data_IF_525685559825
#
_entry.id   IF_525685559825
#
_cell.length_a   1.000
_cell.length_b   1.000
_cell.length_c   1.000
_cell.angle_alpha   90.00
_cell.angle_beta   90.00
_cell.angle_gamma   90.00
#
_symmetry.space_group_name_H-M   'P 1'
#
loop_
_entity.id
_entity.type
_entity.pdbx_description
1 polymer ?
#
# COMPACT_ATOMS: atom_id res chain seq x y z
N UNK A 1 18.37 29.24 15.89
CA UNK A 1 18.17 28.28 14.83
C UNK A 1 17.38 27.49 15.25
N UNK A 2 15.91 27.41 14.71
CA UNK A 2 14.66 26.48 14.75
C UNK A 2 15.61 24.95 13.89
N UNK A 3 15.69 23.66 14.93
CA UNK A 3 15.82 22.69 14.98
C UNK A 3 15.43 22.12 13.47
N UNK A 4 15.72 21.60 12.59
CA UNK A 4 15.01 20.63 11.52
C UNK A 4 14.29 19.78 11.90
N UNK A 5 12.82 19.36 11.65
CA UNK A 5 12.26 17.84 11.92
C UNK A 5 12.87 16.85 11.41
N UNK A 6 13.02 15.81 12.22
CA UNK A 6 13.84 14.35 11.60
C UNK A 6 12.72 13.67 11.13
N UNK A 7 13.29 13.25 9.67
CA UNK A 7 12.53 12.11 8.88
C UNK A 7 13.21 11.05 8.71
N UNK A 8 12.28 9.74 9.51
CA UNK A 8 12.86 8.54 9.40
C UNK A 8 12.47 7.40 8.04
N UNK A 9 12.95 6.81 7.47
CA UNK A 9 12.26 6.18 5.95
C UNK A 9 12.80 4.57 6.66
N UNK A 10 11.60 3.87 6.52
CA UNK A 10 11.68 2.68 6.82
C UNK A 10 11.41 1.57 6.73
N UNK A 11 11.67 0.28 6.25
CA UNK A 11 11.70 -1.24 5.43
C UNK A 11 10.97 -2.10 6.30
N UNK A 12 10.02 -3.12 5.92
CA UNK A 12 9.81 -3.85 6.17
C UNK A 12 9.89 -4.83 5.00
N UNK A 13 9.28 -5.80 4.97
CA UNK A 13 8.73 -6.81 3.87
C UNK A 13 8.23 -6.58 2.87
N UNK A 14 9.07 -5.89 1.89
CA UNK A 14 9.08 -5.10 0.47
C UNK A 14 9.56 -5.28 -0.79
N UNK A 15 9.04 -4.59 -1.94
CA UNK A 15 9.97 -4.74 -3.27
C UNK A 15 10.81 -3.42 -3.22
N UNK A 16 10.61 -2.79 -2.36
CA UNK A 16 10.91 -1.31 -2.08
C UNK A 16 10.74 0.16 -3.06
N UNK A 17 10.00 -0.57 -4.07
CA UNK A 17 8.94 0.20 -4.69
C UNK A 17 8.40 1.35 -4.56
N UNK A 18 7.87 1.53 -3.04
CA UNK A 18 7.71 3.15 -2.55
C UNK A 18 8.85 4.06 -2.15
N UNK A 19 10.06 3.15 -1.85
CA UNK A 19 11.21 4.31 -1.16
C UNK A 19 11.48 4.60 -2.61
N UNK A 20 11.37 3.71 -3.59
CA UNK A 20 12.23 4.06 -5.00
C UNK A 20 11.25 5.92 -5.76
N UNK A 21 10.00 5.37 -5.16
CA UNK A 21 9.04 6.78 -5.89
C UNK A 21 9.84 7.81 -5.18
N UNK A 22 10.02 7.81 -3.37
CA UNK A 22 10.79 8.74 -2.63
C UNK A 22 12.15 9.24 -3.44
N UNK A 23 13.21 8.47 -3.87
CA UNK A 23 14.51 8.79 -4.39
C UNK A 23 14.21 9.32 -5.68
N UNK A 24 12.85 8.67 -6.82
CA UNK A 24 12.78 9.50 -8.31
C UNK A 24 12.21 10.99 -8.07
N UNK A 25 11.34 11.15 -6.77
CA UNK A 25 11.33 13.02 -6.73
C UNK A 25 12.31 13.54 -6.69
N UNK A 26 13.63 13.17 -7.23
CA UNK A 26 14.77 13.67 -7.57
C UNK A 26 15.04 15.14 -7.13
N UNK A 27 15.44 16.83 -7.64
CA UNK A 27 15.39 17.50 -7.12
C UNK A 27 14.25 18.40 -5.94
N UNK A 28 13.00 17.93 -6.19
CA UNK A 28 11.91 18.08 -4.96
C UNK A 28 12.59 16.99 -3.74
N UNK A 29 13.10 15.80 -3.98
CA UNK A 29 14.03 15.68 -2.99
C UNK A 29 14.75 16.01 -2.10
N UNK A 30 15.32 17.20 -3.02
CA UNK A 30 16.60 18.13 -2.44
C UNK A 30 15.95 19.26 -1.68
N UNK A 31 14.98 19.74 -2.62
CA UNK A 31 13.87 20.50 -1.83
C UNK A 31 13.55 20.17 -0.06
N UNK A 32 13.11 18.69 0.09
CA UNK A 32 12.81 18.22 1.09
C UNK A 32 13.61 18.15 2.12
N UNK A 33 15.23 17.41 1.56
CA UNK A 33 16.54 17.37 2.33
C UNK A 33 16.57 18.68 3.37
N UNK A 34 16.86 19.36 2.34
CA UNK A 34 16.73 21.00 2.80
C UNK A 34 15.46 21.67 3.70
N UNK A 35 14.58 21.21 3.76
CA UNK A 35 13.41 21.29 5.10
C UNK A 35 13.59 20.64 6.01
N UNK A 36 14.10 19.14 6.26
CA UNK A 36 14.21 18.20 6.63
C UNK A 36 15.70 17.95 7.62
N UNK A 37 15.70 16.88 8.64
CA UNK A 37 16.66 16.17 8.75
C UNK A 37 16.74 14.80 8.67
N UNK A 38 17.30 14.04 7.24
CA UNK A 38 16.73 12.43 7.22
C UNK A 38 17.59 11.95 8.26
N UNK A 39 16.95 11.34 8.88
CA UNK A 39 17.82 11.01 10.21
C UNK A 39 18.06 9.62 10.05
N UNK A 40 17.05 8.70 9.09
CA UNK A 40 17.30 6.87 9.17
C UNK A 40 16.75 6.96 7.61
N UNK A 41 17.16 6.31 6.46
CA UNK A 41 16.86 6.22 5.32
C UNK A 41 17.90 5.47 4.66
N UNK A 42 18.14 4.22 5.14
CA UNK A 42 18.93 2.97 4.37
C UNK A 42 19.64 2.53 3.14
N UNK A 43 18.35 2.89 2.03
CA UNK A 43 18.10 3.14 0.80
C UNK A 43 19.14 4.05 0.02
N UNK A 44 19.00 5.22 0.62
CA UNK A 44 19.63 6.49 0.54
C UNK A 44 21.22 6.77 0.88
N UNK A 45 21.35 6.46 2.03
CA UNK A 45 22.10 6.81 2.92
C UNK A 45 22.64 5.76 4.26
N UNK A 46 23.98 5.52 4.88
CA UNK A 46 24.54 4.93 5.88
C UNK A 46 23.81 5.79 7.08
N UNK A 47 23.55 7.26 7.23
CA UNK A 47 23.46 8.03 8.49
C UNK A 47 22.36 7.25 8.92
N UNK A 48 22.32 6.81 10.47
CA UNK A 48 21.46 6.97 11.39
C UNK A 48 21.52 7.46 12.33
N UNK A 49 20.75 8.41 12.59
CA UNK A 49 20.58 9.25 13.89
C UNK A 49 19.61 8.88 14.74
N UNK A 50 19.75 8.80 15.91
CA UNK A 50 19.14 8.81 17.12
C UNK A 50 17.60 9.06 17.20
N UNK A 51 16.53 8.45 17.22
CA UNK A 51 15.18 9.36 17.66
C UNK A 51 15.29 10.55 18.82
N UNK A 52 14.03 10.89 19.47
CA UNK A 52 13.30 10.58 18.75
C UNK A 52 12.53 11.18 17.14
N UNK A 53 12.09 10.45 16.22
CA UNK A 53 11.91 11.15 14.82
C UNK A 53 10.50 12.03 15.02
N UNK A 54 10.44 13.33 14.33
CA UNK A 54 9.06 13.82 13.76
C UNK A 54 8.15 13.35 12.94
N UNK A 55 8.57 12.82 12.13
CA UNK A 55 7.65 11.73 11.10
C UNK A 55 8.72 10.99 10.70
N UNK A 56 7.58 9.06 10.85
CA UNK A 56 8.53 8.14 10.39
C UNK A 56 7.67 7.69 9.12
N UNK A 57 8.38 7.26 8.27
CA UNK A 57 7.81 6.50 6.64
C UNK A 57 7.99 5.06 7.03
N UNK A 58 6.73 4.15 6.88
CA UNK A 58 7.29 2.91 7.00
C UNK A 58 6.92 2.36 6.25
N UNK A 59 7.82 1.26 5.09
CA UNK A 59 7.05 0.95 3.77
C UNK A 59 7.28 -0.71 3.80
N UNK A 60 6.32 -1.47 3.76
CA UNK A 60 6.30 -3.21 3.82
C UNK A 60 5.23 -3.36 5.04
N UNK A 61 5.37 -4.87 4.97
CA UNK A 61 4.40 -5.68 5.94
C UNK A 61 4.93 -6.44 6.95
N UNK A 62 4.09 -6.82 7.75
CA UNK A 62 5.20 -7.52 8.63
C UNK A 62 4.48 -8.87 8.61
N UNK A 63 6.03 -9.75 8.43
CA UNK A 63 6.04 -11.05 8.06
C UNK A 63 6.37 -11.52 9.05
N UNK A 64 7.54 -10.93 9.79
CA UNK A 64 8.62 -11.99 10.80
C UNK A 64 7.75 -11.40 12.36
N UNK A 65 8.35 -12.11 13.29
CA UNK A 65 8.24 -11.61 14.38
C UNK A 65 8.92 -10.38 15.36
N UNK A 66 10.88 -10.11 14.26
CA UNK A 66 11.20 -9.47 14.18
C UNK A 66 10.59 -8.00 13.43
N UNK A 67 9.70 -7.74 12.58
CA UNK A 67 9.06 -7.13 11.99
C UNK A 67 7.97 -6.59 13.35
N UNK A 68 7.45 -6.99 14.08
CA UNK A 68 6.42 -7.03 14.53
C UNK A 68 7.42 -6.55 15.81
N UNK A 69 8.23 -6.70 16.40
CA UNK A 69 9.28 -5.94 17.20
C UNK A 69 9.53 -4.70 16.73
N UNK A 70 9.94 -4.60 15.66
CA UNK A 70 10.82 -3.36 14.63
C UNK A 70 9.74 -2.42 14.97
N UNK A 71 8.75 -2.58 13.87
CA UNK A 71 7.51 -1.68 13.89
C UNK A 71 6.84 -0.82 15.68
N UNK A 72 6.66 -1.64 16.20
CA UNK A 72 6.48 -1.64 17.76
C UNK A 72 7.58 -0.18 18.52
N UNK A 73 9.19 -0.36 18.54
CA UNK A 73 9.91 0.01 18.18
C UNK A 73 10.01 1.69 17.47
N UNK A 74 9.90 1.44 16.54
CA UNK A 74 9.52 2.79 15.37
C UNK A 74 8.76 3.67 15.91
N UNK A 75 7.44 2.68 16.12
CA UNK A 75 6.06 3.45 16.46
C UNK A 75 6.72 4.64 18.14
N UNK A 76 7.44 4.13 19.09
CA UNK A 76 7.57 4.38 20.44
C UNK A 76 8.39 5.54 20.10
N UNK A 77 9.05 5.71 18.82
CA UNK A 77 10.22 6.62 18.79
C UNK A 77 9.41 7.76 17.75
N UNK A 78 8.24 7.39 17.23
CA UNK A 78 7.91 8.57 16.31
C UNK A 78 6.87 9.65 17.17
N UNK A 79 6.45 10.73 16.33
CA UNK A 79 5.96 11.53 16.88
C UNK A 79 4.30 11.69 16.07
N UNK A 80 4.45 11.19 14.39
CA UNK A 80 4.27 10.66 13.65
C UNK A 80 4.15 9.56 12.48
N UNK A 81 3.27 8.81 12.63
CA UNK A 81 3.28 7.44 11.50
C UNK A 81 3.02 7.50 10.80
N UNK A 82 3.05 7.39 9.47
CA UNK A 82 3.09 7.27 7.79
C UNK A 82 3.14 6.19 7.96
N UNK A 83 2.37 4.85 7.22
CA UNK A 83 2.42 3.81 6.32
C UNK A 83 2.19 4.21 4.80
N UNK A 84 3.22 3.80 4.26
CA UNK A 84 3.41 3.92 2.48
C UNK A 84 3.53 2.58 1.95
N UNK A 85 2.48 2.49 0.91
CA UNK A 85 2.47 1.62 -0.13
C UNK A 85 1.17 0.58 0.17
N UNK A 86 1.07 -0.08 -0.57
CA UNK A 86 0.04 -1.66 -0.47
C UNK A 86 0.67 -2.56 0.50
N UNK A 87 1.83 -2.89 0.96
CA UNK A 87 2.62 -3.30 1.62
C UNK A 87 2.49 -3.30 3.02
N UNK A 88 2.45 -2.03 3.29
CA UNK A 88 2.39 -1.50 4.92
C UNK A 88 1.05 -1.05 4.89
N UNK A 89 -0.06 -1.03 4.56
CA UNK A 89 -1.45 -0.45 4.34
C UNK A 89 -2.26 -1.91 4.23
N UNK A 90 -1.96 -2.89 3.74
CA UNK A 90 -2.85 -4.09 3.35
C UNK A 90 -2.15 -5.51 3.44
N UNK A 91 -0.71 -5.77 3.63
CA UNK A 91 0.02 -6.75 3.90
C UNK A 91 0.54 -6.94 2.34
N UNK A 92 0.24 -5.97 0.90
CA UNK A 92 0.61 -5.97 0.11
C UNK A 92 0.13 -7.30 -0.67
N UNK A 93 1.25 -7.63 -1.78
CA UNK A 93 1.09 -8.91 -2.81
C UNK A 93 1.21 -9.89 -2.06
N UNK A 94 2.50 -10.26 -1.01
CA UNK A 94 2.91 -11.23 0.07
C UNK A 94 1.69 -11.66 1.11
N UNK A 95 0.70 -10.76 0.95
CA UNK A 95 -0.45 -11.26 1.80
C UNK A 95 -1.44 -12.22 1.00
N UNK A 96 -0.90 -12.68 0.05
CA UNK A 96 -1.79 -14.03 -1.00
C UNK A 96 -1.11 -15.37 0.36
N UNK A 97 -0.69 -15.35 0.78
CA UNK A 97 -0.05 -16.57 1.35
C UNK A 97 -0.93 -16.80 2.69
N UNK A 98 -1.94 -15.52 2.79
CA UNK A 98 -2.91 -15.51 4.11
C UNK A 98 -4.11 -16.30 3.40
N UNK A 99 -4.18 -16.97 2.64
CA UNK A 99 -5.16 -18.10 1.74
C UNK A 99 -4.68 -19.76 1.41
N UNK A 100 -3.25 -19.62 1.99
CA UNK A 100 -2.86 -21.05 1.61
C UNK A 100 -1.37 -21.35 2.86
N UNK A 101 -0.91 -22.33 3.05
CA UNK A 101 -0.46 -23.36 3.93
C UNK A 101 1.40 -22.74 3.68
N UNK A 102 1.28 -21.54 4.40
CA UNK A 102 2.79 -21.30 4.07
C UNK A 102 3.62 -22.70 4.91
N UNK A 103 3.60 -23.41 5.44
CA UNK A 103 4.58 -24.31 5.78
C UNK A 103 4.74 -25.17 4.47
N UNK A 104 3.73 -25.66 3.95
CA UNK A 104 3.41 -26.19 2.44
C UNK A 104 4.69 -25.72 1.50
N UNK A 105 4.21 -24.41 1.10
CA UNK A 105 5.24 -23.69 0.35
C UNK A 105 6.72 -23.64 0.66
N UNK A 106 6.75 -23.20 2.24
CA UNK A 106 7.94 -23.35 2.47
C UNK A 106 9.03 -24.55 2.46
N UNK A 107 8.28 -25.71 2.50
CA UNK A 107 8.71 -27.12 2.35
C UNK A 107 9.17 -27.23 0.93
N UNK A 108 8.37 -26.79 0.19
CA UNK A 108 8.58 -26.70 -1.45
C UNK A 108 9.52 -26.58 -2.29
N UNK A 109 9.50 -24.79 -1.38
CA UNK A 109 10.47 -23.73 -2.35
C UNK A 109 11.82 -24.24 -1.78
N UNK A 110 12.08 -24.68 -0.18
CA UNK A 110 13.76 -24.46 -0.24
C UNK A 110 14.31 -25.51 0.47
N UNK A 111 15.07 -25.65 0.36
CA UNK A 111 16.39 -27.03 0.30
C UNK A 111 16.58 -27.27 1.93
N UNK A 112 16.06 -26.11 2.53
CA UNK A 112 16.31 -26.15 3.83
C UNK A 112 14.95 -25.21 4.87
N UNK A 113 13.95 -25.33 4.73
CA UNK A 113 12.83 -24.62 5.57
C UNK A 113 13.25 -24.35 6.78
N UNK A 114 13.92 -25.03 7.56
CA UNK A 114 13.99 -24.93 8.82
C UNK A 114 15.44 -23.77 9.18
N UNK A 115 15.53 -22.90 8.04
CA UNK A 115 16.37 -21.56 8.28
C UNK A 115 15.38 -20.76 7.82
N UNK A 116 13.95 -20.66 7.57
CA UNK A 116 13.26 -19.85 6.87
C UNK A 116 11.73 -19.68 8.25
N UNK A 117 12.11 -18.35 8.83
CA UNK A 117 11.20 -17.71 9.98
C UNK A 117 10.78 -16.64 9.60
N UNK A 118 9.39 -17.25 9.23
CA UNK A 118 8.30 -16.35 8.86
C UNK A 118 7.33 -16.62 9.92
N UNK A 119 5.90 -15.18 10.03
CA UNK A 119 4.73 -15.77 10.19
C UNK A 119 4.00 -16.25 9.16
N UNK A 120 3.14 -17.41 9.35
CA UNK A 120 1.82 -17.57 8.84
C UNK A 120 1.15 -16.45 7.71
N UNK A 121 1.02 -15.72 8.10
CA UNK A 121 0.31 -13.99 7.75
C UNK A 121 1.57 -13.14 7.55
N UNK A 122 1.27 -12.48 6.29
CA UNK A 122 1.77 -11.05 6.00
C UNK A 122 0.63 -10.23 6.38
N UNK A 123 0.79 -9.01 7.20
CA UNK A 123 -0.29 -8.44 7.70
C UNK A 123 0.37 -6.73 7.55
N UNK A 124 -0.79 -5.87 7.48
CA UNK A 124 -0.53 -4.53 7.78
C UNK A 124 -0.05 -3.90 8.53
N UNK A 125 0.73 -2.73 8.66
CA UNK A 125 1.13 -2.03 10.21
C UNK A 125 -0.01 -1.99 11.21
N UNK A 126 -1.35 -1.57 10.89
CA UNK A 126 -2.13 -1.25 11.49
C UNK A 126 -2.80 -2.32 12.61
N UNK A 127 -2.56 -3.31 12.28
CA UNK A 127 -2.32 -4.44 13.17
C UNK A 127 -1.95 -4.81 13.90
N UNK A 128 -0.60 -3.78 14.21
CA UNK A 128 0.76 -3.97 15.23
C UNK A 128 0.76 -2.83 16.01
N UNK A 129 0.42 -1.53 15.33
CA UNK A 129 0.64 -0.26 16.10
C UNK A 129 -0.51 0.66 15.40
N UNK A 130 -0.63 1.83 16.40
CA UNK A 130 -1.55 3.39 15.77
C UNK A 130 -0.68 3.70 14.64
N UNK A 131 -1.67 3.76 13.70
CA UNK A 131 -1.22 4.41 12.13
C UNK A 131 -1.54 6.02 12.52
N UNK A 132 -0.93 6.73 12.10
CA UNK A 132 -1.36 8.15 11.88
C UNK A 132 -2.24 8.48 10.71
N UNK A 133 -1.38 8.07 9.52
CA UNK A 133 -1.74 8.40 8.09
C UNK A 133 -1.41 7.24 7.34
N UNK A 134 -2.12 6.81 6.10
CA UNK A 134 -1.98 5.98 5.15
C UNK A 134 -1.63 6.52 3.86
N UNK A 135 -0.37 6.08 2.89
CA UNK A 135 -0.24 6.68 1.99
C UNK A 135 -0.27 5.36 0.79
N UNK A 136 -1.35 4.95 0.39
CA UNK A 136 -1.80 3.76 -0.68
C UNK A 136 -1.29 4.33 -1.68
N UNK A 137 -0.95 2.45 -2.58
CA UNK A 137 -0.77 2.56 -4.04
C UNK A 137 0.57 1.48 -4.08
N UNK A 138 0.83 0.83 -4.95
CA UNK A 138 1.78 -0.02 -5.23
C UNK A 138 2.03 0.16 -6.49
N UNK A 139 3.06 1.42 -6.42
CA UNK A 139 3.91 2.11 -5.45
C UNK A 139 2.82 3.09 -5.41
N UNK A 140 3.40 3.82 -4.38
CA UNK A 140 2.64 4.98 -3.99
C UNK A 140 2.77 6.21 -5.34
N UNK A 141 2.20 7.48 -5.08
CA UNK A 141 1.70 7.89 -5.90
C UNK A 141 2.85 9.16 -6.00
N UNK A 142 4.01 9.97 -6.68
CA UNK A 142 5.06 10.98 -6.50
C UNK A 142 4.15 12.37 -5.65
N UNK A 143 3.34 12.41 -6.66
CA UNK A 143 2.47 13.92 -6.37
C UNK A 143 2.13 13.97 -5.15
N UNK A 144 1.08 12.92 -4.64
CA UNK A 144 0.81 12.57 -3.37
C UNK A 144 1.52 12.39 -2.33
N UNK A 145 3.01 12.07 -2.62
CA UNK A 145 3.88 11.94 -1.56
C UNK A 145 4.27 13.32 -1.32
N UNK A 146 4.84 14.58 -2.10
CA UNK A 146 5.31 15.26 -2.01
C UNK A 146 4.38 16.37 -1.14
N UNK A 147 2.60 16.17 -1.67
CA UNK A 147 1.65 16.76 -0.98
C UNK A 147 1.76 16.41 0.45
N UNK A 148 1.71 14.95 1.01
CA UNK A 148 2.05 14.41 2.52
C UNK A 148 2.88 15.13 2.97
N UNK A 149 4.05 15.28 2.69
CA UNK A 149 4.90 15.75 3.02
C UNK A 149 5.22 17.26 3.64
N UNK A 150 4.81 17.74 2.50
CA UNK A 150 4.79 19.31 2.37
C UNK A 150 3.58 19.72 3.50
N UNK A 151 2.32 18.69 3.69
CA UNK A 151 1.49 19.47 4.13
C UNK A 151 1.75 18.70 5.91
N UNK A 152 2.68 18.00 6.01
CA UNK A 152 2.97 17.57 7.29
C UNK A 152 4.03 18.54 7.74
N UNK A 153 4.86 19.16 6.88
CA UNK A 153 5.79 20.38 7.60
C UNK A 153 4.94 22.09 7.54
N UNK A 154 4.11 21.70 7.28
CA UNK A 154 3.31 23.30 7.04
C UNK A 154 2.04 22.82 8.30
N UNK A 155 2.42 22.03 9.11
CA UNK A 155 1.07 21.34 10.02
C UNK A 155 0.03 21.01 9.37
N UNK A 156 -0.32 20.95 8.38
CA UNK A 156 -2.01 20.58 8.16
C UNK A 156 -2.06 19.68 7.31
N UNK A 157 -3.52 18.87 7.53
CA UNK A 157 -3.52 18.48 7.03
C UNK A 157 -3.54 17.67 5.14
N UNK A 158 -2.94 16.17 4.56
CA UNK A 158 -2.66 16.25 3.36
C UNK A 158 -4.01 16.35 2.64
N UNK A 159 -4.19 16.69 1.61
CA UNK A 159 -4.98 16.27 0.55
C UNK A 159 -4.97 16.11 -0.58
N UNK A 160 -5.21 14.67 0.09
CA UNK A 160 -5.36 13.01 -1.00
C UNK A 160 -6.70 12.78 -1.43
N UNK A 161 -6.79 12.91 -2.51
CA UNK A 161 -8.09 12.06 -2.73
C UNK A 161 -8.72 10.92 -2.69
N UNK A 162 -10.00 10.85 -1.94
CA UNK A 162 -10.53 9.80 -1.95
C UNK A 162 -11.47 9.36 -2.73
N UNK A 163 -11.24 9.56 -3.80
CA UNK A 163 -12.51 9.36 -4.71
C UNK A 163 -11.67 7.99 -5.48
N UNK A 164 -12.93 7.44 -6.04
CA UNK A 164 -12.84 6.49 -6.84
C UNK A 164 -11.54 6.75 -8.36
N UNK A 165 -11.01 5.26 -8.88
CA UNK A 165 -10.23 5.58 -10.06
C UNK A 165 -11.15 6.23 -11.61
N UNK A 166 -12.25 5.44 -11.62
CA UNK A 166 -13.61 5.61 -12.44
C UNK A 166 -13.74 7.20 -12.32
N UNK A 167 -13.43 8.19 -11.14
CA UNK A 167 -13.32 9.96 -11.15
C UNK A 167 -12.29 10.45 -12.16
N UNK A 168 -10.98 9.75 -12.12
CA UNK A 168 -9.77 10.38 -12.55
C UNK A 168 -9.99 9.52 -14.14
N UNK A 169 -10.89 8.45 -14.47
CA UNK A 169 -10.85 8.11 -15.85
C UNK A 169 -11.96 9.02 -16.57
N UNK A 170 -13.10 9.35 -15.85
CA UNK A 170 -14.07 10.39 -16.15
C UNK A 170 -12.82 12.13 -16.71
N UNK A 171 -12.33 12.35 -15.89
CA UNK A 171 -11.68 13.82 -16.05
C UNK A 171 -10.46 13.36 -16.96
N UNK A 172 -10.00 12.85 -17.33
CA UNK A 172 -8.99 12.08 -18.97
C UNK A 172 -9.89 11.77 -20.14
N UNK A 173 -11.20 11.93 -20.10
CA UNK A 173 -11.78 11.40 -21.47
C UNK A 173 -11.21 10.04 -21.34
N UNK A 174 -11.58 9.02 -20.65
CA UNK A 174 -11.11 7.80 -21.38
C UNK A 174 -12.46 7.02 -20.99
N UNK A 175 -12.24 6.23 -22.80
CA UNK A 175 -13.50 5.22 -22.57
C UNK A 175 -13.48 4.06 -21.11
N UNK A 176 -14.74 3.77 -20.91
CA UNK A 176 -14.74 2.89 -19.76
C UNK A 176 -14.44 1.09 -20.26
N UNK A 177 -13.79 0.77 -20.19
CA UNK A 177 -12.95 -0.33 -20.67
C UNK A 177 -13.80 -1.45 -20.11
N UNK A 178 -14.82 -1.56 -19.43
CA UNK A 178 -15.38 -2.17 -18.84
C UNK A 178 -16.75 -2.50 -19.68
N UNK A 179 -17.07 -1.31 -19.89
CA UNK A 179 -18.38 -1.32 -20.44
C UNK A 179 -18.26 -1.24 -22.15
N UNK A 180 -17.03 -0.81 -22.75
CA UNK A 180 -17.11 -0.47 -23.78
C UNK A 180 -16.17 -1.98 -24.49
N UNK A 181 -15.40 -2.53 -23.64
CA UNK A 181 -15.16 -4.07 -23.91
C UNK A 181 -15.19 -5.74 -22.98
N UNK A 182 -16.05 -5.32 -22.21
CA UNK A 182 -16.18 -6.33 -21.31
C UNK A 182 -15.01 -6.54 -20.84
N UNK A 183 -13.94 -5.88 -19.99
CA UNK A 183 -12.88 -6.05 -19.58
C UNK A 183 -12.67 -5.72 -17.90
N UNK A 184 -12.64 -6.98 -17.46
CA UNK A 184 -12.55 -6.61 -16.11
C UNK A 184 -12.01 -5.40 -15.15
N UNK A 185 -12.42 -4.81 -14.18
CA UNK A 185 -12.10 -3.39 -13.71
C UNK A 185 -12.50 -3.29 -12.63
N UNK A 186 -11.21 -2.78 -11.32
CA UNK A 186 -11.74 -2.97 -9.61
C UNK A 186 -11.88 -1.15 -9.72
N UNK A 187 -11.73 -0.11 -10.94
CA UNK A 187 -11.80 0.79 -10.79
C UNK A 187 -13.15 1.68 -9.99
N UNK A 188 -14.15 0.86 -9.89
CA UNK A 188 -15.21 1.07 -8.82
C UNK A 188 -14.92 1.38 -7.71
N UNK A 189 -14.41 0.55 -6.75
CA UNK A 189 -13.57 -0.05 -5.84
C UNK A 189 -12.61 1.25 -5.73
N UNK A 190 -11.74 1.50 -6.25
CA UNK A 190 -10.29 1.67 -6.05
C UNK A 190 -10.00 2.84 -6.08
N UNK A 191 -9.29 3.52 -5.01
CA UNK A 191 -9.11 4.94 -4.29
C UNK A 191 -8.06 5.38 -5.59
N UNK A 192 -7.94 6.27 -5.96
CA UNK A 192 -7.73 7.38 -6.93
C UNK A 192 -6.29 7.77 -6.30
N UNK A 193 -5.26 8.12 -7.19
CA UNK A 193 -4.10 8.51 -7.00
C UNK A 193 -2.86 8.31 -7.99
N UNK A 194 -3.16 6.81 -8.92
CA UNK A 194 -2.68 7.13 -9.79
C UNK A 194 -2.71 7.84 -11.58
N UNK A 195 -3.78 8.49 -11.34
CA UNK A 195 -4.15 9.35 -12.52
C UNK A 195 -5.12 8.36 -13.58
N UNK A 196 -5.46 7.25 -12.95
CA UNK A 196 -5.95 5.96 -14.16
C UNK A 196 -5.68 5.64 -15.34
N UNK A 197 -3.90 5.84 -15.32
CA UNK A 197 -2.62 4.85 -15.89
C UNK A 197 -3.83 3.82 -16.88
N UNK A 198 -3.65 2.54 -15.63
CA UNK A 198 -4.38 1.80 -16.25
C UNK A 198 -5.38 1.40 -17.44
N UNK A 199 -6.80 1.96 -17.09
CA UNK A 199 -7.80 2.69 -17.74
C UNK A 199 -7.14 3.47 -19.42
N UNK A 200 -6.41 4.19 -19.23
CA UNK A 200 -6.43 5.19 -20.49
C UNK A 200 -5.20 4.64 -21.24
N UNK A 201 -4.70 3.07 -20.95
CA UNK A 201 -4.05 2.59 -21.90
C UNK A 201 -5.01 0.99 -22.09
N UNK A 202 -6.15 1.11 -21.91
CA UNK A 202 -7.00 -0.23 -22.00
C UNK A 202 -7.02 -0.84 -21.64
N UNK A 203 -6.68 -0.93 -20.02
CA UNK A 203 -6.53 -2.05 -19.57
C UNK A 203 -7.28 -1.51 -18.38
N UNK A 204 -8.00 -3.18 -17.47
CA UNK A 204 -9.11 -2.98 -16.06
C UNK A 204 -7.77 -2.32 -14.96
N UNK A 205 -8.62 -1.70 -14.03
CA UNK A 205 -7.97 -1.27 -12.66
C UNK A 205 -7.80 -2.26 -12.18
N UNK A 206 -6.19 -2.07 -11.56
CA UNK A 206 -6.03 -3.73 -10.56
C UNK A 206 -6.02 -3.98 -8.95
N UNK A 207 -6.28 -2.44 -8.76
CA UNK A 207 -6.93 -1.93 -7.18
C UNK A 207 -5.47 -1.80 -6.54
N UNK A 208 -4.75 -1.80 -7.18
CA UNK A 208 -2.67 -1.57 -6.31
C UNK A 208 -3.43 0.02 -5.35
N UNK A 209 -3.95 0.49 -5.79
CA UNK A 209 -4.25 1.69 -4.47
C UNK A 209 -5.52 1.52 -3.54
N UNK A 210 -5.79 0.21 -3.32
CA UNK A 210 -6.65 -0.29 -1.97
C UNK A 210 -7.82 0.42 -2.15
N UNK A 211 -9.03 -0.23 -1.41
CA UNK A 211 -10.40 0.04 -1.71
C UNK A 211 -11.00 1.71 -0.96
N UNK A 212 -11.81 2.65 -1.80
CA UNK A 212 -12.07 3.65 -1.04
C UNK A 212 -12.54 3.43 0.01
N UNK A 213 -13.05 4.25 0.78
CA UNK A 213 -14.00 4.53 2.12
C UNK A 213 -15.07 3.89 1.92
N UNK A 214 -15.67 3.58 1.37
CA UNK A 214 -16.90 2.70 1.21
C UNK A 214 -17.32 2.01 -0.16
N UNK A 215 -16.75 1.18 0.01
CA UNK A 215 -16.58 0.23 -1.86
C UNK A 215 -17.85 -0.96 -1.75
N UNK A 216 -18.36 -0.32 -2.66
CA UNK A 216 -19.77 -1.33 -3.19
C UNK A 216 -19.02 -2.60 -4.09
N UNK A 217 -18.40 -3.03 -3.40
CA UNK A 217 -17.78 -4.44 -3.78
C UNK A 217 -18.62 -5.83 -3.91
N UNK A 218 -19.32 -5.85 -3.17
CA UNK A 218 -20.54 -6.77 -3.70
C UNK A 218 -21.42 -6.23 -5.35
N UNK A 219 -22.00 -5.01 -5.11
CA UNK A 219 -22.51 -4.57 -6.79
C UNK A 219 -21.31 -4.67 -7.94
N UNK A 220 -20.01 -4.70 -7.53
CA UNK A 220 -18.93 -4.54 -8.51
C UNK A 220 -18.95 -6.24 -9.43
N UNK A 221 -19.07 -7.24 -7.89
CA UNK A 221 -18.57 -8.79 -7.97
C UNK A 221 -19.71 -9.11 -9.01
N UNK A 222 -21.21 -8.51 -8.74
CA UNK A 222 -22.02 -9.11 -9.59
C UNK A 222 -22.06 -8.39 -11.27
N UNK A 223 -21.86 -7.46 -11.35
CA UNK A 223 -21.61 -6.92 -12.87
C UNK A 223 -20.31 -7.11 -13.32
N UNK A 224 -19.00 -8.16 -12.67
CA UNK A 224 -17.99 -9.21 -13.35
C UNK A 224 -19.07 -10.26 -13.59
N UNK A 225 -19.88 -10.91 -12.57
CA UNK A 225 -20.64 -12.18 -12.89
C UNK A 225 -21.67 -11.85 -14.34
N UNK A 226 -22.04 -10.28 -14.74
CA UNK A 226 -23.05 -10.21 -16.06
C UNK A 226 -21.92 -10.19 -16.94
N UNK A 227 -20.56 -9.83 -16.59
CA UNK A 227 -19.75 -10.10 -17.87
C UNK A 227 -19.35 -11.47 -18.16
N UNK A 228 -19.74 -12.18 -17.76
CA UNK A 228 -19.32 -13.70 -17.98
C UNK A 228 -18.35 -14.11 -17.07
N UNK A 229 -17.86 -13.94 -16.31
CA UNK A 229 -17.08 -14.29 -15.03
C UNK A 229 -17.79 -15.06 -14.30
N UNK A 230 -16.70 -16.30 -14.44
CA UNK A 230 -17.45 -17.27 -12.75
C UNK A 230 -16.52 -17.21 -11.37
N UNK A 231 -17.54 -17.50 -10.59
CA UNK A 231 -17.47 -16.92 -8.58
C UNK A 231 -15.42 -17.09 -8.56
N UNK A 232 -14.76 -18.11 -9.43
CA UNK A 232 -12.91 -18.22 -9.29
C UNK A 232 -12.69 -17.63 -9.89
N UNK A 233 -13.59 -16.40 -10.69
CA UNK A 233 -12.33 -15.69 -11.68
C UNK A 233 -13.11 -14.52 -10.99
N UNK A 234 -13.81 -13.96 -10.33
CA UNK A 234 -14.08 -12.41 -9.39
C UNK A 234 -13.17 -12.72 -8.38
N UNK A 235 -13.17 -13.99 -7.42
CA UNK A 235 -12.55 -14.24 -6.63
C UNK A 235 -10.51 -13.73 -6.93
N UNK A 236 -10.46 -14.11 -8.03
CA UNK A 236 -9.03 -13.69 -8.50
C UNK A 236 -9.17 -12.02 -8.89
N UNK A 237 -10.21 -11.59 -9.36
CA UNK A 237 -9.94 -9.83 -9.78
C UNK A 237 -9.36 -9.44 -8.15
N UNK A 238 -10.48 -9.94 -7.31
CA UNK A 238 -10.08 -9.29 -5.96
C UNK A 238 -8.57 -9.78 -5.20
N UNK A 239 -7.78 -10.86 -5.28
CA UNK A 239 -7.02 -11.47 -4.64
C UNK A 239 -5.58 -10.76 -5.47
N UNK A 240 -5.70 -9.72 -5.38
CA UNK A 240 -4.28 -8.57 -6.11
C UNK A 240 -3.49 -8.05 -4.92
N UNK A 241 -3.07 -6.53 -4.80
CA UNK A 241 -2.27 -6.28 -4.09
C UNK A 241 -2.68 -5.73 -2.66
N UNK A 242 -4.43 -5.69 -2.52
CA UNK A 242 -5.30 -5.77 -1.50
C UNK A 242 -5.76 -6.41 -1.11
N UNK A 243 -5.57 -7.81 -1.17
CA UNK A 243 -6.68 -9.34 -0.94
C UNK A 243 -6.53 -9.46 0.22
N UNK A 244 -5.60 -8.99 1.30
CA UNK A 244 -5.82 -9.10 2.69
C UNK A 244 -7.31 -7.89 3.10
N UNK A 245 -7.38 -6.97 2.36
CA UNK A 245 -8.23 -5.30 3.11
C UNK A 245 -9.29 -6.28 3.55
N UNK A 246 -9.96 -6.05 4.43
CA UNK A 246 -11.33 -6.57 5.33
C UNK A 246 -12.49 -6.19 3.99
N UNK A 247 -12.37 -5.07 3.14
CA UNK A 247 -13.52 -4.98 2.62
C UNK A 247 -13.40 -5.65 1.17
N UNK A 248 -12.53 -5.98 0.51
CA UNK A 248 -11.94 -6.52 -0.59
C UNK A 248 -12.34 -8.36 -0.24
N UNK A 249 -11.65 -8.88 0.69
CA UNK A 249 -12.23 -9.89 1.17
C UNK A 249 -13.79 -10.60 1.31
N UNK A 250 -14.12 -9.84 2.05
CA UNK A 250 -16.00 -10.26 2.15
C UNK A 250 -16.27 -10.49 0.64
N UNK A 251 -15.80 -9.99 -0.70
CA UNK A 251 -15.90 -9.82 -1.86
C UNK A 251 -15.71 -11.49 -2.12
N UNK A 252 -14.90 -11.88 -2.05
CA UNK A 252 -14.86 -13.35 -2.14
C UNK A 252 -15.20 -14.42 -1.48
N UNK A 253 -16.33 -14.58 -1.27
CA UNK A 253 -16.60 -15.65 -0.63
C UNK A 253 -16.35 -15.79 0.46
N UNK A 254 -15.33 -15.69 1.48
CA UNK A 254 -14.77 -15.77 2.78
C UNK A 254 -15.44 -16.29 3.61
N UNK A 255 -16.32 -17.59 3.52
CA UNK A 255 -15.89 -18.06 4.77
C UNK A 255 -15.50 -17.83 5.95
N UNK A 256 -15.32 -16.69 6.94
CA UNK A 256 -15.04 -16.12 7.87
C UNK A 256 -14.72 -17.88 8.90
N UNK A 257 -13.98 -18.50 8.86
CA UNK A 257 -14.16 -19.57 9.21
C UNK A 257 -14.06 -19.62 10.80
N UNK A 258 -14.64 -19.56 11.60
CA UNK A 258 -14.39 -19.02 13.00
C UNK A 258 -13.39 -20.13 13.77
#
# INVERSE_FOLDING_TARGET
MKTKPKLAVWKLASCDGCQLTLLDCEDELLAVAGAVEIAHFTEASSTDVAGPYDVSLVEGSVTTERDARRIAEIRAASKFLVVIGACATAGGIQALRNFADVAEFTSVVYARPEYISALATSTPVSDHVTVDFELRGCPIDKGQLLELITALLAGRKPRISGHSVCHDCKLRGTSCVMVARGIPCLGPVTQAGCGAICPAFGRGCYGCFGPVATPNVAALADQLRQLGMTDAEVNRVFATFNAAHPALAKARGGDSGS
#
